data_IF_321877082506
#
_entry.id   IF_321877082506
#
_cell.length_a   1.000
_cell.length_b   1.000
_cell.length_c   1.000
_cell.angle_alpha   90.00
_cell.angle_beta   90.00
_cell.angle_gamma   90.00
#
_symmetry.space_group_name_H-M   'P 1'
#
loop_
_entity.id
_entity.type
_entity.pdbx_description
1 polymer ?
#
# COMPACT_ATOMS: atom_id res chain seq x y z
N UNK A 1 -16.75 9.54 17.91
CA UNK A 1 -17.30 8.74 17.01
C UNK A 1 -16.17 8.65 15.66
N UNK A 2 -15.00 9.06 15.72
CA UNK A 2 -13.79 9.54 14.91
C UNK A 2 -13.30 7.64 14.32
N UNK A 3 -13.37 6.94 15.34
CA UNK A 3 -12.72 5.38 15.16
C UNK A 3 -13.01 4.70 14.08
N UNK A 4 -14.61 4.55 13.61
CA UNK A 4 -15.20 4.54 12.58
C UNK A 4 -14.45 4.10 11.10
N UNK A 5 -15.02 5.80 10.96
CA UNK A 5 -14.34 6.37 9.40
C UNK A 5 -13.25 6.32 9.47
N UNK A 6 -11.63 5.96 10.10
CA UNK A 6 -10.71 5.95 9.70
C UNK A 6 -10.30 4.35 9.28
N UNK A 7 -11.50 3.26 10.51
CA UNK A 7 -11.09 1.89 9.48
C UNK A 7 -11.53 1.25 8.17
N UNK A 8 -13.07 2.17 8.11
CA UNK A 8 -13.42 2.07 6.27
C UNK A 8 -12.90 2.57 5.54
N UNK A 9 -12.27 3.95 5.59
CA UNK A 9 -11.10 4.76 4.57
C UNK A 9 -10.20 3.68 4.35
N UNK A 10 -9.27 3.13 5.77
CA UNK A 10 -8.28 2.72 5.07
C UNK A 10 -8.95 0.95 4.47
N UNK A 11 -9.91 0.49 4.96
CA UNK A 11 -10.31 -0.79 4.02
C UNK A 11 -10.78 -0.27 2.27
N UNK A 12 -11.37 0.83 2.30
CA UNK A 12 -11.30 1.33 0.98
C UNK A 12 -10.20 1.68 0.19
N UNK A 13 -9.60 2.33 0.93
CA UNK A 13 -7.99 2.83 0.65
C UNK A 13 -7.39 1.11 -0.13
N UNK A 14 -7.35 0.01 0.98
CA UNK A 14 -6.52 -1.09 0.77
C UNK A 14 -7.52 -2.06 -0.62
N UNK A 15 -8.58 -1.61 -0.37
CA UNK A 15 -9.55 -2.50 -1.58
C UNK A 15 -9.48 -1.87 -2.73
N UNK A 16 -8.80 -0.44 -2.64
CA UNK A 16 -8.22 0.16 -4.48
C UNK A 16 -6.56 -0.51 -4.18
N UNK A 17 -6.19 -0.95 -3.56
CA UNK A 17 -4.70 -1.48 -3.83
C UNK A 17 -4.98 -2.77 -4.22
N UNK A 18 -5.55 -3.60 -3.46
CA UNK A 18 -5.82 -4.95 -3.44
C UNK A 18 -6.59 -5.04 -4.69
N UNK A 19 -6.30 -5.16 -5.49
CA UNK A 19 -7.46 -5.90 -6.79
C UNK A 19 -8.04 -6.78 -6.75
N UNK A 20 -7.32 -7.70 -6.37
CA UNK A 20 -7.49 -9.48 -6.73
C UNK A 20 -8.78 -9.59 -5.13
N UNK A 21 -8.70 -8.75 -4.10
CA UNK A 21 -9.12 -9.01 -3.09
C UNK A 21 -8.70 -10.28 -2.11
N UNK A 22 -7.26 -10.89 -2.04
CA UNK A 22 -6.86 -11.85 -1.43
C UNK A 22 -6.46 -11.35 -0.14
N UNK A 23 -6.35 -9.71 0.32
CA UNK A 23 -6.14 -9.39 1.41
C UNK A 23 -4.87 -8.73 1.57
N UNK A 24 -3.54 -9.14 0.77
CA UNK A 24 -2.31 -8.52 0.17
C UNK A 24 -2.20 -7.86 -0.77
N UNK A 25 -1.48 -6.83 -0.68
CA UNK A 25 -1.00 -5.82 -1.82
C UNK A 25 0.26 -6.53 -2.77
N UNK A 26 0.26 -6.82 -3.73
CA UNK A 26 1.76 -7.78 -3.72
C UNK A 26 2.25 -6.17 -4.90
N UNK A 27 3.61 -6.39 -5.51
CA UNK A 27 4.40 -5.69 -6.27
C UNK A 27 3.82 -5.10 -7.13
N UNK A 28 3.02 -6.17 -7.86
CA UNK A 28 2.18 -5.88 -9.33
C UNK A 28 1.08 -4.96 -9.29
N UNK A 29 0.32 -4.86 -8.07
CA UNK A 29 -1.02 -4.01 -7.98
C UNK A 29 -0.83 -3.11 -7.52
N UNK A 30 0.28 -2.81 -6.37
CA UNK A 30 0.86 -1.47 -5.76
C UNK A 30 1.27 -1.00 -7.10
N UNK A 31 1.88 -1.63 -8.05
CA UNK A 31 2.27 -0.79 -8.97
C UNK A 31 1.66 0.03 -10.09
N UNK A 32 0.36 -0.98 -10.74
CA UNK A 32 -0.59 -0.27 -11.38
C UNK A 32 -1.42 0.24 -10.88
N UNK A 33 -1.56 0.33 -9.28
CA UNK A 33 -2.40 1.74 -8.54
C UNK A 33 -1.63 3.14 -8.71
N UNK A 34 -0.21 2.75 -8.01
CA UNK A 34 0.69 4.08 -8.23
C UNK A 34 0.84 4.70 -9.53
N UNK A 35 0.80 3.48 -10.65
CA UNK A 35 0.94 4.16 -11.88
C UNK A 35 -0.18 4.91 -12.46
N UNK A 36 -1.95 4.50 -12.00
CA UNK A 36 -2.85 5.20 -12.06
C UNK A 36 -3.49 6.05 -11.60
N UNK A 37 -2.41 6.11 -10.31
CA UNK A 37 -2.36 7.89 -9.73
C UNK A 37 -1.26 8.65 -10.32
N UNK A 38 -0.54 8.19 -11.32
CA UNK A 38 0.52 8.86 -12.02
C UNK A 38 1.73 9.40 -10.94
N UNK A 39 1.89 8.61 -9.91
CA UNK A 39 3.27 8.86 -8.82
C UNK A 39 4.17 7.89 -10.03
N UNK A 40 5.64 8.44 -9.64
CA UNK A 40 6.65 8.22 -10.27
C UNK A 40 7.53 6.98 -9.44
N UNK A 41 6.76 6.57 -8.55
CA UNK A 41 6.98 5.58 -7.79
C UNK A 41 6.90 3.94 -8.41
N UNK A 42 5.42 3.94 -9.03
CA UNK A 42 4.69 3.55 -9.93
C UNK A 42 5.54 2.91 -11.37
N UNK A 43 6.50 3.27 -11.57
CA UNK A 43 7.04 3.68 -12.84
C UNK A 43 8.00 2.10 -13.10
N UNK A 44 8.63 2.10 -12.40
CA UNK A 44 9.73 0.88 -11.99
C UNK A 44 9.08 -0.15 -11.01
N UNK A 45 9.33 -1.61 -11.42
CA UNK A 45 9.02 -2.09 -10.39
C UNK A 45 10.33 -2.27 -9.23
N UNK A 46 11.50 -1.92 -9.31
CA UNK A 46 12.61 -1.48 -8.11
C UNK A 46 11.87 -0.62 -7.34
N UNK A 47 11.42 0.83 -7.55
CA UNK A 47 10.93 1.48 -6.72
C UNK A 47 9.30 1.27 -5.71
N UNK A 48 8.64 -0.04 -6.75
CA UNK A 48 7.48 -0.49 -5.98
C UNK A 48 8.19 -1.61 -4.80
N UNK A 49 9.37 -2.11 -5.01
CA UNK A 49 10.10 -3.25 -4.47
C UNK A 49 10.46 -2.32 -3.26
N UNK A 50 11.31 -1.62 -3.48
CA UNK A 50 11.97 -0.74 -2.28
C UNK A 50 10.95 0.36 -1.21
N UNK A 51 9.68 0.50 -2.02
CA UNK A 51 7.98 1.02 -0.93
C UNK A 51 7.57 -0.54 -0.12
N UNK A 52 7.26 -1.60 -0.79
CA UNK A 52 7.00 -2.54 0.36
C UNK A 52 8.25 -2.53 1.08
N UNK A 53 9.28 -3.35 0.50
CA UNK A 53 10.16 -3.48 1.56
C UNK A 53 10.60 -2.81 2.88
N UNK A 54 10.08 -1.03 2.81
CA UNK A 54 10.12 -0.21 4.29
C UNK A 54 9.12 -0.97 4.92
N UNK A 55 7.75 -1.24 4.89
CA UNK A 55 6.48 -1.65 5.24
C UNK A 55 6.06 -3.07 5.41
N UNK A 56 6.82 -4.04 4.55
CA UNK A 56 7.17 -5.46 5.07
C UNK A 56 8.20 -5.78 5.80
N UNK A 57 7.60 -5.85 7.05
CA UNK A 57 7.67 -6.43 8.29
C UNK A 57 8.20 -8.24 8.25
N UNK A 58 7.39 -8.46 7.63
CA UNK A 58 7.21 -10.44 8.10
C UNK A 58 8.40 -10.65 6.95
N UNK A 59 8.59 -10.26 5.29
CA UNK A 59 9.25 -10.55 4.31
C UNK A 59 8.65 -11.33 3.16
N UNK A 60 7.51 -11.67 3.42
CA UNK A 60 7.64 -12.19 2.07
C UNK A 60 6.88 -11.28 1.15
N UNK A 61 7.71 -10.13 0.96
CA UNK A 61 7.13 -9.07 -0.71
C UNK A 61 5.98 -8.60 -0.78
N UNK A 62 4.94 -8.63 -0.30
CA UNK A 62 3.68 -7.98 -0.46
C UNK A 62 3.52 -7.50 1.02
N UNK A 63 2.72 -7.01 0.82
CA UNK A 63 1.63 -5.97 2.11
C UNK A 63 0.70 -6.50 2.56
N UNK A 64 -0.03 -6.63 3.66
CA UNK A 64 -0.87 -7.37 4.70
C UNK A 64 -1.70 -6.10 5.25
N UNK A 65 -3.21 -6.10 5.15
CA UNK A 65 -3.60 -5.43 5.98
C UNK A 65 -3.19 -4.46 6.96
N UNK A 66 -2.32 -4.79 8.10
CA UNK A 66 -1.54 -4.47 9.01
C UNK A 66 -0.55 -3.65 8.64
N UNK A 67 0.07 -3.75 7.45
CA UNK A 67 1.88 -3.20 7.51
C UNK A 67 0.64 -2.17 6.60
N UNK A 68 -0.29 -2.40 5.71
CA UNK A 68 -0.59 -0.86 4.91
C UNK A 68 -0.99 -0.02 6.40
N UNK A 69 -1.81 -0.66 6.96
CA UNK A 69 -2.47 0.14 8.44
C UNK A 69 -1.45 0.89 8.99
N UNK A 70 -0.30 0.27 8.99
CA UNK A 70 1.35 0.99 9.29
C UNK A 70 1.54 2.22 8.86
N UNK A 71 1.84 1.77 7.61
CA UNK A 71 2.50 2.91 6.57
C UNK A 71 1.21 4.21 5.96
N UNK A 72 0.29 3.30 6.50
CA UNK A 72 -0.79 4.64 6.29
C UNK A 72 -0.99 5.96 7.60
N UNK A 73 -0.92 5.42 8.92
CA UNK A 73 -0.65 6.37 10.05
C UNK A 73 0.78 6.36 10.14
N UNK A 74 2.31 6.09 9.32
CA UNK A 74 3.30 6.80 9.49
C UNK A 74 3.52 8.28 8.41
N UNK A 75 2.07 8.69 7.98
CA UNK A 75 2.57 9.81 6.81
C UNK A 75 2.51 9.06 5.26
N UNK A 76 2.28 8.11 5.19
CA UNK A 76 1.39 7.31 3.65
C UNK A 76 2.62 7.18 2.94
N UNK A 77 2.69 7.20 1.19
CA UNK A 77 3.34 7.54 0.17
C UNK A 77 4.48 8.35 0.54
N UNK A 78 3.72 9.52 1.05
CA UNK A 78 4.54 10.69 0.80
C UNK A 78 6.11 10.51 1.98
N UNK A 79 5.75 9.82 2.50
CA UNK A 79 6.47 9.42 3.68
C UNK A 79 7.97 8.68 3.38
N UNK A 80 7.81 7.89 2.23
CA UNK A 80 8.80 7.02 1.51
C UNK A 80 9.44 7.88 0.05
N UNK A 81 9.18 9.38 0.20
CA UNK A 81 10.05 10.02 -0.64
C UNK A 81 10.98 10.89 -0.12
#
# INVERSE_FOLDING_TARGET
>A
MEEKDEEEDMREAFNVFDQNGDGFITVEELRVVLSSLGLKQGRTVEECKKMIMKVDVDGDGMVNYKEFKQMMKGGGFSALG
#
